data_IF_867821481575
#
_entry.id   IF_867821481575
#
_cell.length_a   1.000
_cell.length_b   1.000
_cell.length_c   1.000
_cell.angle_alpha   90.00
_cell.angle_beta   90.00
_cell.angle_gamma   90.00
#
_symmetry.space_group_name_H-M   'P 1'
#
loop_
_entity.id
_entity.type
_entity.pdbx_description
1 polymer ?
#
# COMPACT_ATOMS: atom_id res chain seq x y z
N UNK A 1 19.79 -8.02 8.33
CA UNK A 1 18.90 -7.11 9.02
C UNK A 1 17.73 -8.15 8.76
N UNK A 2 16.76 -8.47 9.09
CA UNK A 2 15.36 -9.03 8.84
C UNK A 2 14.33 -8.41 8.85
N UNK A 3 13.11 -8.38 7.79
CA UNK A 3 12.09 -7.83 8.40
C UNK A 3 11.08 -8.32 9.45
N UNK A 4 10.74 -7.47 10.22
CA UNK A 4 9.36 -7.51 10.71
C UNK A 4 8.52 -8.50 9.94
N UNK A 5 7.35 -8.74 10.89
CA UNK A 5 5.93 -9.48 10.08
C UNK A 5 5.23 -8.19 9.52
N UNK A 6 5.33 -7.27 10.54
CA UNK A 6 4.64 -5.99 10.22
C UNK A 6 5.02 -5.84 8.38
N UNK A 7 6.63 -5.73 8.43
CA UNK A 7 6.80 -5.08 7.43
C UNK A 7 7.04 -5.76 6.10
N UNK A 8 6.58 -7.58 5.93
CA UNK A 8 6.59 -8.64 5.14
C UNK A 8 5.18 -8.40 5.03
N UNK A 9 3.83 -8.42 5.88
CA UNK A 9 2.65 -8.54 5.56
C UNK A 9 2.02 -7.16 5.44
N UNK A 10 2.68 -6.11 5.43
CA UNK A 10 2.11 -4.50 4.79
C UNK A 10 1.60 -4.52 4.10
N UNK A 11 1.97 -4.74 2.80
CA UNK A 11 1.25 -4.15 1.38
C UNK A 11 0.07 -5.49 1.08
N UNK A 12 0.26 -7.12 1.56
CA UNK A 12 -0.15 -7.52 1.58
C UNK A 12 -2.02 -7.71 1.27
N UNK A 13 -1.47 -7.23 3.07
CA UNK A 13 -2.72 -6.54 3.74
C UNK A 13 -3.77 -5.04 3.38
N UNK A 14 -2.40 -4.37 2.51
CA UNK A 14 -3.44 -3.06 1.99
C UNK A 14 -3.99 -3.41 0.72
N UNK A 15 -3.15 -4.47 0.21
CA UNK A 15 -3.59 -5.07 -1.33
C UNK A 15 -4.87 -6.05 -1.11
N UNK A 16 -5.27 -6.85 0.04
CA UNK A 16 -6.12 -7.60 0.02
C UNK A 16 -7.26 -6.31 0.60
N UNK A 17 -7.41 -5.45 1.54
CA UNK A 17 -8.25 -4.68 1.66
C UNK A 17 -8.94 -3.97 0.75
N UNK A 18 -7.94 -3.42 -0.51
CA UNK A 18 -8.50 -2.53 -1.30
C UNK A 18 -9.28 -3.27 -2.54
N UNK A 19 -8.67 -4.59 -2.65
CA UNK A 19 -9.59 -5.58 -3.30
C UNK A 19 -11.07 -6.15 -2.84
N UNK A 20 -10.71 -6.29 -1.37
CA UNK A 20 -12.31 -6.35 -0.48
C UNK A 20 -13.36 -5.40 -0.74
N UNK A 21 -12.79 -3.99 -0.66
CA UNK A 21 -13.44 -2.54 -0.58
C UNK A 21 -13.83 -2.64 -2.41
N UNK A 22 -13.17 -2.78 -3.30
CA UNK A 22 -13.81 -3.04 -4.85
C UNK A 22 -14.96 -4.57 -5.16
N UNK A 23 -14.94 -5.38 -4.47
CA UNK A 23 -15.46 -6.83 -4.15
C UNK A 23 -16.71 -6.12 -3.94
N UNK A 24 -16.64 -5.74 -2.70
CA UNK A 24 -18.19 -4.81 -1.98
C UNK A 24 -19.12 -4.09 -2.74
N UNK A 25 -18.20 -3.02 -3.19
CA UNK A 25 -18.20 -2.15 -4.43
C UNK A 25 -19.44 -2.48 -5.29
N UNK A 26 -18.84 -3.25 -5.98
CA UNK A 26 -19.21 -4.12 -7.15
C UNK A 26 -20.57 -4.89 -6.57
N UNK A 27 -20.64 -5.75 -5.50
CA UNK A 27 -21.94 -6.04 -5.09
C UNK A 27 -23.07 -5.25 -5.12
N UNK A 28 -22.54 -4.25 -4.02
CA UNK A 28 -23.38 -2.98 -3.75
C UNK A 28 -24.05 -2.43 -5.87
N UNK A 29 -23.39 -2.53 -6.52
CA UNK A 29 -23.61 -2.01 -8.08
C UNK A 29 -24.51 -2.99 -8.59
N UNK A 30 -23.98 -4.48 -8.16
CA UNK A 30 -24.99 -5.13 -8.94
C UNK A 30 -26.48 -5.14 -7.96
N UNK A 31 -26.61 -5.34 -6.91
CA UNK A 31 -27.62 -5.67 -6.40
C UNK A 31 -28.44 -4.30 -6.37
N UNK A 32 -28.23 -3.00 -6.79
CA UNK A 32 -29.50 -2.28 -7.87
C UNK A 32 -29.52 -2.06 -8.76
N UNK A 33 -28.55 -2.68 -9.50
CA UNK A 33 -28.66 -3.21 -11.39
C UNK A 33 -29.82 -4.09 -11.52
N UNK A 34 -29.50 -5.36 -10.59
CA UNK A 34 -30.80 -6.59 -10.63
C UNK A 34 -31.95 -6.44 -10.83
N UNK A 35 -32.53 -5.86 -9.71
CA UNK A 35 -33.84 -5.55 -9.83
C UNK A 35 -34.66 -4.34 -10.86
N UNK A 36 -33.55 -3.51 -11.39
CA UNK A 36 -33.91 -2.63 -12.57
C UNK A 36 -33.96 -3.60 -13.69
N UNK A 37 -33.34 -4.67 -14.26
CA UNK A 37 -33.60 -4.89 -15.46
C UNK A 37 -34.83 -6.63 -14.82
N UNK A 38 -35.57 -6.66 -13.99
CA UNK A 38 -36.30 -7.78 -13.92
C UNK A 38 -37.88 -7.22 -14.00
N UNK A 39 -37.93 -5.83 -14.08
CA UNK A 39 -39.09 -5.22 -14.71
C UNK A 39 -39.57 -5.43 -15.87
N UNK A 40 -38.47 -5.89 -16.94
CA UNK A 40 -38.35 -6.66 -18.39
C UNK A 40 -38.76 -7.75 -18.76
N UNK A 41 -39.72 -8.87 -18.13
CA UNK A 41 -39.39 -10.04 -17.94
C UNK A 41 -40.09 -10.67 -19.61
N UNK A 42 -40.65 -9.58 -20.02
CA UNK A 42 -40.96 -9.98 -21.32
C UNK A 42 -39.70 -10.50 -22.83
N UNK A 43 -38.35 -10.14 -22.44
CA UNK A 43 -37.15 -9.72 -23.21
C UNK A 43 -36.52 -11.30 -22.95
N UNK A 44 -36.64 -12.24 -23.74
CA UNK A 44 -35.61 -13.53 -23.64
C UNK A 44 -34.63 -13.17 -23.50
N UNK A 45 -33.48 -12.43 -24.02
CA UNK A 45 -31.99 -12.05 -24.18
C UNK A 45 -32.17 -11.43 -22.35
N UNK A 46 -32.86 -10.55 -21.82
CA UNK A 46 -32.39 -9.49 -20.68
C UNK A 46 -33.14 -10.90 -19.63
N UNK A 47 -33.72 -11.74 -19.50
CA UNK A 47 -33.92 -12.86 -18.79
C UNK A 47 -32.58 -13.35 -18.22
N UNK A 48 -31.50 -13.69 -19.36
CA UNK A 48 -30.34 -14.38 -19.62
C UNK A 48 -29.51 -13.48 -19.04
N UNK A 49 -29.47 -12.36 -19.37
CA UNK A 49 -28.66 -11.00 -18.31
C UNK A 49 -28.30 -11.36 -17.35
N UNK A 50 -30.06 -11.04 -16.61
CA UNK A 50 -30.48 -11.07 -15.55
C UNK A 50 -30.06 -12.01 -14.66
N UNK A 51 -30.01 -13.51 -15.26
CA UNK A 51 -29.44 -14.86 -15.10
C UNK A 51 -28.08 -14.52 -14.49
N UNK A 52 -27.49 -14.45 -15.46
CA UNK A 52 -25.96 -14.25 -15.27
C UNK A 52 -25.38 -13.25 -14.33
N UNK A 53 -26.00 -12.07 -14.43
CA UNK A 53 -25.89 -10.89 -13.53
C UNK A 53 -26.02 -11.38 -12.10
N UNK A 54 -27.24 -11.97 -11.92
CA UNK A 54 -27.39 -12.86 -10.22
C UNK A 54 -26.49 -13.65 -9.91
N UNK A 55 -25.90 -14.86 -10.92
CA UNK A 55 -24.53 -15.84 -10.57
C UNK A 55 -23.48 -14.81 -10.13
N UNK A 56 -23.42 -13.55 -10.75
CA UNK A 56 -21.63 -12.72 -10.95
C UNK A 56 -22.08 -12.23 -9.29
N UNK A 57 -23.18 -11.78 -8.80
CA UNK A 57 -23.41 -11.24 -7.54
C UNK A 57 -23.14 -12.57 -6.45
N UNK A 58 -23.52 -13.46 -6.66
CA UNK A 58 -23.41 -14.48 -5.49
C UNK A 58 -21.85 -14.99 -5.65
N UNK A 59 -20.98 -15.23 -6.76
CA UNK A 59 -19.59 -15.27 -6.86
C UNK A 59 -19.24 -13.94 -5.97
N UNK A 60 -19.14 -12.58 -6.39
CA UNK A 60 -18.68 -11.66 -5.28
C UNK A 60 -19.32 -11.45 -3.78
N UNK A 61 -20.27 -11.73 -3.95
CA UNK A 61 -20.52 -12.35 -2.28
C UNK A 61 -19.74 -13.00 -1.60
N UNK A 62 -19.23 -14.07 -2.07
CA UNK A 62 -18.48 -15.15 -1.53
C UNK A 62 -16.81 -14.87 -1.63
N UNK A 63 -16.92 -14.27 -2.78
CA UNK A 63 -15.81 -13.52 -2.97
C UNK A 63 -15.05 -12.50 -1.43
N UNK A 64 -16.12 -11.76 -1.43
CA UNK A 64 -16.02 -10.67 0.26
C UNK A 64 -15.57 -11.16 1.11
N UNK A 65 -16.42 -12.86 1.56
CA UNK A 65 -15.93 -13.61 2.65
C UNK A 65 -14.79 -14.13 2.94
N UNK A 66 -14.32 -14.61 1.57
CA UNK A 66 -13.14 -15.38 1.20
C UNK A 66 -12.19 -14.30 1.47
N UNK A 67 -11.98 -12.90 0.96
CA UNK A 67 -11.05 -11.99 0.85
C UNK A 67 -10.94 -11.34 2.70
N UNK A 68 -12.15 -11.46 3.14
CA UNK A 68 -11.85 -10.74 4.78
C UNK A 68 -11.46 -11.71 5.43
N UNK A 69 -11.70 -13.22 5.32
CA UNK A 69 -10.80 -14.37 5.87
C UNK A 69 -9.57 -14.74 5.76
N UNK A 70 -9.30 -14.41 4.71
CA UNK A 70 -7.82 -13.87 4.51
C UNK A 70 -7.28 -12.78 5.19
N UNK A 71 -7.58 -11.47 5.10
CA UNK A 71 -7.37 -10.24 5.59
C UNK A 71 -7.12 -10.48 6.86
N UNK A 72 -8.31 -11.22 7.73
CA UNK A 72 -8.08 -11.42 9.30
C UNK A 72 -6.56 -12.67 9.29
N UNK A 73 -6.79 -13.61 8.58
CA UNK A 73 -5.55 -14.70 9.28
C UNK A 73 -4.06 -14.10 9.10
N UNK A 74 -3.91 -12.87 7.70
CA UNK A 74 -2.83 -12.28 7.74
C UNK A 74 -2.44 -11.50 8.37
N UNK A 75 -3.21 -10.68 9.25
CA UNK A 75 -3.33 -9.24 10.18
C UNK A 75 -3.26 -10.05 11.78
N UNK A 76 -4.13 -11.40 12.01
CA UNK A 76 -4.45 -11.97 13.26
C UNK A 76 -2.86 -12.34 14.18
N UNK A 77 -2.00 -12.69 13.16
CA UNK A 77 -0.43 -13.40 14.32
C UNK A 77 0.34 -11.48 14.42
N UNK A 78 0.16 -10.59 13.78
CA UNK A 78 1.00 -9.23 13.51
C UNK A 78 -0.08 -8.33 15.41
N UNK A 79 -1.33 -8.21 14.87
CA UNK A 79 -2.50 -8.46 16.31
C UNK A 79 -1.60 -9.02 17.46
N UNK A 80 -1.86 -10.15 17.18
CA UNK A 80 -1.84 -10.76 18.96
C UNK A 80 -0.08 -10.71 19.12
N UNK A 81 0.77 -10.26 18.39
CA UNK A 81 2.16 -9.76 18.61
C UNK A 81 2.02 -8.70 19.49
N UNK A 82 1.30 -7.69 19.28
CA UNK A 82 1.49 -6.44 19.21
C UNK A 82 0.77 -6.08 20.48
N UNK A 83 -0.47 -6.66 21.12
CA UNK A 83 -0.83 -7.08 21.86
C UNK A 83 0.05 -7.77 23.51
N UNK A 84 0.67 -8.24 23.02
CA UNK A 84 1.39 -9.30 24.19
C UNK A 84 2.64 -8.61 24.60
N UNK A 85 3.38 -8.33 23.33
CA UNK A 85 4.92 -7.69 23.24
C UNK A 85 5.04 -6.15 23.11
N UNK A 86 4.09 -5.60 22.61
CA UNK A 86 3.89 -3.63 22.16
C UNK A 86 2.57 -2.96 22.71
N UNK A 87 2.30 -2.27 21.85
CA UNK A 87 1.21 -1.32 21.83
C UNK A 87 -0.14 -1.54 21.05
N UNK A 88 -1.05 -1.32 21.15
CA UNK A 88 -2.00 -1.45 19.86
C UNK A 88 -1.96 -0.57 18.92
N UNK A 89 -2.06 0.85 19.72
CA UNK A 89 -1.23 2.38 19.50
C UNK A 89 -0.48 2.17 18.16
N UNK A 90 0.82 1.57 18.72
CA UNK A 90 2.09 1.64 17.71
C UNK A 90 1.36 0.84 16.56
N UNK A 91 0.91 -0.23 16.35
CA UNK A 91 0.46 -0.43 15.01
C UNK A 91 -0.47 0.81 14.28
N UNK A 92 -1.15 1.37 14.79
CA UNK A 92 -1.92 2.45 13.84
C UNK A 92 -0.81 3.83 13.51
N UNK A 93 -0.13 4.23 14.33
CA UNK A 93 0.90 4.65 14.43
C UNK A 93 1.79 4.62 13.06
N UNK A 94 2.50 3.16 12.77
CA UNK A 94 3.07 2.63 11.79
C UNK A 94 2.58 2.80 10.62
N UNK A 95 1.15 2.64 10.74
CA UNK A 95 0.31 2.50 9.33
C UNK A 95 0.53 3.87 8.97
N UNK A 96 0.09 5.01 9.82
CA UNK A 96 -0.22 6.59 9.40
C UNK A 96 1.58 6.63 8.90
N UNK A 97 2.66 6.66 9.47
CA UNK A 97 3.98 6.89 9.20
C UNK A 97 4.45 6.53 7.98
N UNK A 98 3.91 5.01 8.09
CA UNK A 98 4.08 4.36 6.42
C UNK A 98 3.59 4.86 5.28
N UNK A 99 2.17 5.55 5.60
CA UNK A 99 1.26 6.13 4.30
C UNK A 99 1.80 7.42 4.38
N UNK A 100 2.19 8.68 5.21
CA UNK A 100 3.58 9.84 5.16
C UNK A 100 4.28 9.69 4.63
N UNK A 101 5.46 8.44 4.90
CA UNK A 101 6.73 8.52 4.52
C UNK A 101 6.23 8.38 2.65
N UNK A 102 5.69 7.14 2.77
CA UNK A 102 4.76 7.21 1.08
C UNK A 102 4.89 8.46 0.13
N UNK A 103 3.69 9.01 0.62
CA UNK A 103 3.68 10.50 -0.03
C UNK A 103 5.21 11.58 0.35
N UNK A 104 5.67 11.41 1.03
CA UNK A 104 7.08 12.23 1.45
C UNK A 104 8.28 11.49 0.00
N UNK A 105 8.05 10.26 0.11
CA UNK A 105 8.69 9.65 -1.14
C UNK A 105 8.61 9.45 -2.41
N UNK A 106 7.36 9.71 -2.23
CA UNK A 106 6.67 9.61 -4.08
C UNK A 106 6.72 11.26 -4.76
N UNK A 107 7.21 11.18 -6.04
CA UNK A 107 7.67 12.20 -7.00
C UNK A 107 6.96 12.27 -7.61
N UNK A 108 6.12 13.69 -7.52
CA UNK A 108 5.36 13.72 -8.78
C UNK A 108 5.92 14.30 -10.48
N UNK A 109 5.66 13.62 -11.26
CA UNK A 109 6.16 14.15 -12.94
C UNK A 109 5.33 15.31 -12.86
N UNK A 110 6.51 16.37 -12.69
CA UNK A 110 6.13 17.26 -13.39
C UNK A 110 6.83 17.24 -15.19
N UNK A 111 5.96 16.76 -15.69
CA UNK A 111 5.99 16.84 -17.27
C UNK A 111 6.72 18.26 -17.88
N UNK A 112 7.75 18.82 -17.69
CA UNK A 112 8.24 19.66 -18.10
C UNK A 112 7.91 19.87 -20.00
N UNK A 113 6.91 20.45 -20.08
CA UNK A 113 6.59 20.06 -21.38
C UNK A 113 7.60 20.98 -22.28
N UNK A 114 8.28 19.77 -23.26
CA UNK A 114 9.29 20.29 -23.98
C UNK A 114 8.27 21.32 -25.31
N UNK A 115 9.30 22.17 -25.26
CA UNK A 115 8.62 23.12 -26.36
C UNK A 115 8.18 22.71 -27.97
N UNK A 116 8.60 21.56 -28.28
CA UNK A 116 7.87 20.66 -29.27
C UNK A 116 6.73 20.20 -29.06
N UNK A 117 5.91 20.65 -29.33
CA UNK A 117 4.66 20.28 -29.25
C UNK A 117 4.04 18.40 -29.31
N UNK A 118 5.19 17.14 -28.98
CA UNK A 118 5.20 16.15 -29.11
C UNK A 118 4.61 16.06 -27.59
N UNK A 119 3.54 15.73 -27.14
CA UNK A 119 3.03 15.08 -25.63
C UNK A 119 3.26 13.52 -25.68
N UNK A 120 4.68 13.20 -25.72
CA UNK A 120 4.56 11.73 -25.54
C UNK A 120 3.85 11.93 -23.70
N UNK A 121 2.63 11.43 -23.89
CA UNK A 121 2.45 10.47 -22.27
C UNK A 121 3.12 9.67 -22.16
N UNK A 122 4.64 9.76 -21.76
CA UNK A 122 5.93 8.71 -21.38
C UNK A 122 6.24 9.04 -20.57
N UNK A 123 4.99 8.51 -19.27
CA UNK A 123 5.66 8.32 -18.07
C UNK A 123 6.91 8.24 -17.77
N UNK A 124 8.01 9.26 -17.06
CA UNK A 124 9.20 8.55 -17.37
C UNK A 124 9.92 7.42 -16.86
N UNK A 125 10.33 6.35 -17.47
CA UNK A 125 10.73 5.15 -16.86
C UNK A 125 11.75 5.07 -15.49
N UNK A 126 12.05 5.97 -15.18
CA UNK A 126 13.10 6.29 -14.06
C UNK A 126 12.34 6.38 -12.54
N UNK A 127 10.96 7.91 -12.95
CA UNK A 127 10.41 8.21 -11.96
C UNK A 127 9.46 7.02 -11.09
N UNK A 128 8.91 6.40 -12.44
CA UNK A 128 8.23 5.11 -12.35
C UNK A 128 8.56 4.16 -11.19
N UNK A 129 10.07 3.59 -11.77
CA UNK A 129 10.81 2.67 -11.18
C UNK A 129 10.94 2.91 -9.38
N UNK A 130 11.71 4.35 -9.69
CA UNK A 130 11.59 5.33 -7.99
C UNK A 130 10.07 4.87 -7.15
N UNK A 131 9.07 6.02 -8.03
CA UNK A 131 8.05 5.45 -6.90
C UNK A 131 7.40 3.88 -6.78
N UNK A 132 7.55 3.64 -7.79
CA UNK A 132 7.47 1.67 -7.51
C UNK A 132 7.97 1.29 -6.08
N UNK A 133 8.97 1.72 -5.84
CA UNK A 133 10.32 1.36 -4.79
C UNK A 133 9.87 2.16 -3.59
N UNK A 134 9.31 3.60 -3.93
CA UNK A 134 8.85 4.18 -2.61
C UNK A 134 7.31 3.68 -2.17
N UNK A 135 6.50 3.25 -3.23
CA UNK A 135 5.38 2.60 -2.09
C UNK A 135 5.41 1.16 -1.37
N UNK A 136 6.88 0.72 -1.57
CA UNK A 136 7.34 -0.46 -1.03
C UNK A 136 8.10 0.04 0.44
N UNK A 137 8.02 1.33 0.81
CA UNK A 137 8.82 1.65 2.19
C UNK A 137 7.79 1.21 3.14
N UNK A 138 7.73 1.34 4.03
CA UNK A 138 7.19 0.71 5.57
C UNK A 138 7.90 1.42 6.36
N UNK A 139 7.29 1.60 7.24
CA UNK A 139 7.68 2.30 9.04
C UNK A 139 7.05 1.88 10.14
N UNK A 140 7.62 0.41 11.15
CA UNK A 140 7.43 -0.59 11.66
C UNK A 140 8.04 0.44 13.09
N UNK A 141 6.95 1.20 13.72
CA UNK A 141 7.17 1.34 15.43
C UNK A 141 6.78 0.81 16.32
N UNK A 142 7.52 0.22 17.24
CA UNK A 142 7.33 -0.52 18.81
C UNK A 142 7.93 0.56 19.44
N UNK A 143 7.97 -0.38 21.02
CA UNK A 143 7.93 0.55 22.06
C UNK A 143 9.35 0.97 22.34
N UNK A 144 10.39 0.17 21.79
CA UNK A 144 11.48 0.35 22.04
C UNK A 144 12.44 0.68 20.66
N UNK A 145 12.15 0.61 19.61
CA UNK A 145 12.24 0.66 18.19
C UNK A 145 11.52 1.00 17.56
N UNK A 146 12.09 1.82 16.41
CA UNK A 146 11.59 2.45 15.30
C UNK A 146 12.07 1.77 13.95
N UNK A 147 11.58 1.17 13.19
CA UNK A 147 12.31 0.59 11.68
C UNK A 147 11.59 1.16 10.74
N UNK A 148 12.57 1.79 9.96
CA UNK A 148 12.47 2.25 8.84
C UNK A 148 12.98 1.62 7.61
N UNK A 149 12.17 0.68 5.96
CA UNK A 149 12.22 0.05 5.37
C UNK A 149 12.26 0.34 4.04
N UNK A 150 13.25 0.96 3.63
CA UNK A 150 12.76 1.45 2.35
C UNK A 150 13.24 0.37 1.35
N UNK A 151 12.34 0.12 0.17
CA UNK A 151 13.27 -0.59 -1.16
C UNK A 151 14.16 -0.06 -2.34
N UNK A 152 14.92 -0.57 -2.28
CA UNK A 152 15.83 0.12 -3.30
C UNK A 152 15.35 0.06 -4.68
N UNK A 153 15.38 1.11 -5.85
CA UNK A 153 14.57 1.00 -6.99
C UNK A 153 16.10 0.14 -7.91
N UNK A 154 15.26 -0.29 -8.94
CA UNK A 154 16.29 -1.69 -9.49
C UNK A 154 17.01 -0.52 -10.57
N UNK A 155 16.82 0.60 -11.38
CA UNK A 155 17.48 1.42 -11.84
C UNK A 155 18.62 2.23 -11.32
N UNK A 156 19.80 2.25 -11.78
CA UNK A 156 20.67 3.58 -11.64
C UNK A 156 20.47 4.45 -11.00
N UNK A 157 20.14 5.46 -12.32
CA UNK A 157 18.93 6.46 -12.15
C UNK A 157 18.06 7.00 -10.99
N UNK A 158 17.30 5.82 -10.86
CA UNK A 158 16.34 5.49 -9.66
C UNK A 158 16.87 5.68 -8.50
N UNK A 159 18.23 4.72 -8.37
CA UNK A 159 19.15 5.04 -6.96
C UNK A 159 19.55 5.92 -7.18
N UNK A 160 20.42 6.82 -8.05
CA UNK A 160 20.78 8.37 -7.29
C UNK A 160 19.78 9.28 -7.11
N UNK A 161 18.76 9.17 -7.42
CA UNK A 161 17.48 9.79 -6.54
C UNK A 161 16.92 9.62 -5.33
N UNK A 162 17.30 8.12 -4.89
CA UNK A 162 17.24 7.74 -3.58
C UNK A 162 18.23 8.63 -2.61
N UNK A 163 19.22 8.07 -2.99
CA UNK A 163 20.93 8.70 -2.71
C UNK A 163 21.01 10.12 -2.23
N UNK A 164 20.53 11.02 -3.32
CA UNK A 164 20.24 12.28 -3.40
C UNK A 164 19.34 12.98 -1.85
N UNK A 165 18.56 12.11 -1.62
CA UNK A 165 17.55 11.91 -1.28
C UNK A 165 17.30 11.67 0.62
N UNK A 166 18.82 10.94 0.79
CA UNK A 166 18.68 10.17 2.03
C UNK A 166 19.06 10.91 3.22
N UNK A 167 19.59 12.35 3.45
CA UNK A 167 19.77 13.39 4.00
C UNK A 167 18.20 13.53 4.54
N UNK A 168 17.72 14.22 3.56
CA UNK A 168 16.66 14.98 4.06
C UNK A 168 15.20 13.61 4.25
N UNK A 169 15.34 12.48 4.14
CA UNK A 169 14.99 11.30 4.67
C UNK A 169 14.90 10.84 6.01
N UNK A 170 16.06 10.94 6.38
CA UNK A 170 17.22 11.38 7.76
C UNK A 170 16.15 11.98 8.72
N UNK A 171 16.24 13.23 8.50
CA UNK A 171 15.62 14.38 8.99
C UNK A 171 14.03 14.15 8.77
N UNK A 172 13.62 14.10 8.33
CA UNK A 172 11.51 13.65 7.56
C UNK A 172 11.59 12.66 8.64
N UNK A 173 12.20 11.92 8.64
CA UNK A 173 12.08 10.37 9.78
C UNK A 173 12.00 11.21 11.23
N UNK A 174 13.21 11.64 11.62
CA UNK A 174 13.37 12.60 12.82
C UNK A 174 12.31 12.90 13.53
N UNK A 175 12.02 14.51 12.26
CA UNK A 175 10.93 15.18 12.82
C UNK A 175 9.97 14.54 13.33
N UNK A 176 9.29 13.82 12.28
CA UNK A 176 8.16 12.97 12.49
C UNK A 176 8.28 12.24 13.91
N UNK A 177 9.31 11.78 14.42
CA UNK A 177 9.59 10.85 15.61
C UNK A 177 10.41 11.52 16.14
N UNK A 178 10.07 12.13 17.22
CA UNK A 178 10.69 13.15 18.15
C UNK A 178 11.24 12.19 19.08
N UNK A 179 10.68 11.40 19.68
CA UNK A 179 10.92 10.11 20.56
C UNK A 179 12.14 9.26 20.35
N UNK A 180 12.31 8.98 19.34
CA UNK A 180 13.64 7.89 18.51
C UNK A 180 14.98 9.16 18.13
N UNK A 181 15.68 8.39 18.27
CA UNK A 181 17.43 8.94 17.98
C UNK A 181 17.27 8.07 16.48
N UNK A 182 17.68 8.42 15.40
CA UNK A 182 17.89 7.47 14.52
C UNK A 182 19.53 7.20 13.86
N UNK A 183 19.75 6.36 13.61
CA UNK A 183 21.15 5.89 12.87
C UNK A 183 21.07 6.27 11.88
N UNK A 184 22.41 6.82 11.28
CA UNK A 184 22.81 6.74 9.35
C UNK A 184 22.02 5.47 9.23
N UNK A 185 21.74 5.56 8.00
CA UNK A 185 21.13 4.60 6.84
C UNK A 185 22.16 3.47 7.15
N UNK A 186 21.61 2.73 7.18
CA UNK A 186 21.99 1.01 6.69
C UNK A 186 21.22 0.29 5.15
N UNK A 187 22.24 0.14 4.65
CA UNK A 187 22.00 -0.60 3.48
C UNK A 187 22.47 -2.04 3.15
N UNK A 188 21.31 -2.48 3.08
CA UNK A 188 22.33 -4.32 3.07
C UNK A 188 20.81 -5.16 2.07
N UNK A 189 21.85 -5.38 1.17
CA UNK A 189 21.53 -5.82 -0.79
C UNK A 189 20.62 -4.43 -1.22
N UNK A 190 19.49 -5.09 -1.21
CA UNK A 190 18.53 -4.11 -2.18
C UNK A 190 17.38 -3.35 -1.29
N UNK A 191 17.76 -3.20 -0.31
CA UNK A 191 17.09 -2.48 0.85
C UNK A 191 17.89 -1.57 1.72
N UNK A 192 17.27 -0.82 1.93
CA UNK A 192 17.88 0.44 3.06
C UNK A 192 16.77 1.06 4.13
N UNK A 193 17.81 0.92 5.27
CA UNK A 193 17.08 0.82 6.62
C UNK A 193 17.15 1.69 7.29
N UNK A 194 16.65 2.20 8.33
CA UNK A 194 16.95 3.49 9.39
C UNK A 194 16.19 2.78 10.23
N UNK A 195 17.07 2.83 11.44
CA UNK A 195 16.61 2.55 12.92
C UNK A 195 16.67 3.64 13.79
N UNK A 196 15.80 3.87 14.53
CA UNK A 196 15.51 4.51 15.85
C UNK A 196 15.34 4.15 16.83
N UNK A 197 16.13 4.44 17.66
CA UNK A 197 16.20 3.28 19.18
C UNK A 197 15.22 5.32 20.30
N UNK A 198 14.25 4.33 20.79
CA UNK A 198 13.58 5.05 21.94
C UNK A 198 14.58 6.06 22.56
N UNK A 199 14.66 7.57 23.04
CA UNK A 199 14.97 8.33 23.95
C UNK A 199 15.08 7.65 25.16
#
# INVERSE_FOLDING_TARGET
MTKSYFIKTYNLNIGLLILWLMTIFMDIVLSLLIPSFSSFDGIDLLSHLVAFLAKLQNFSMIAVYVLLFLLVLSTVKEITSRIINDSFSNYWKSIIKTLSLRRFLSQSERIEKKPDGQTENSVNPVLKDFNKAAHKAVVDIRNDQTVVFIKIPRSQQAQKILKGLESQLKEEISSRNPEYYFSSPNRVNNQLWFIGTRR
#
